data_IF_661176239395
#
_entry.id   IF_661176239395
#
_cell.length_a   1.000
_cell.length_b   1.000
_cell.length_c   1.000
_cell.angle_alpha   90.00
_cell.angle_beta   90.00
_cell.angle_gamma   90.00
#
_symmetry.space_group_name_H-M   'P 1'
#
loop_
_entity.id
_entity.type
_entity.pdbx_description
1 polymer ?
#
# COMPACT_ATOMS: atom_id res chain seq x y z
N UNK A 1 5.97 15.07 14.53
CA UNK A 1 5.18 13.89 15.58
C UNK A 1 6.16 12.32 15.17
N UNK A 2 6.49 11.74 16.03
CA UNK A 2 6.95 10.43 16.28
C UNK A 2 6.31 9.55 16.52
N UNK A 3 6.21 8.74 15.14
CA UNK A 3 5.01 7.27 15.46
C UNK A 3 5.08 6.40 16.55
N UNK A 4 4.06 6.67 17.27
CA UNK A 4 3.89 6.07 18.45
C UNK A 4 4.29 4.42 18.27
N UNK A 5 4.61 3.59 18.46
CA UNK A 5 5.24 1.96 17.98
C UNK A 5 3.76 1.61 18.52
N UNK A 6 2.89 0.59 17.24
CA UNK A 6 1.79 -0.38 18.44
C UNK A 6 2.20 -0.85 20.09
N UNK A 7 1.34 -0.91 20.74
CA UNK A 7 1.63 -2.08 21.62
C UNK A 7 2.49 -2.96 21.68
N UNK A 8 3.01 -3.42 22.89
CA UNK A 8 3.37 -5.27 22.29
C UNK A 8 2.25 -5.99 22.09
N UNK A 9 1.91 -7.15 21.47
CA UNK A 9 1.29 -7.86 21.31
C UNK A 9 0.05 -7.85 20.14
N UNK A 10 -0.13 -6.82 19.55
CA UNK A 10 -0.97 -6.38 18.91
C UNK A 10 -0.48 -6.88 17.80
N UNK A 11 -1.17 -7.79 16.78
CA UNK A 11 -0.87 -8.60 15.11
C UNK A 11 -0.63 -7.52 14.52
N UNK A 12 0.05 -7.91 13.53
CA UNK A 12 0.23 -6.72 12.18
C UNK A 12 -1.22 -6.69 11.76
N UNK A 13 -1.65 -5.89 11.78
CA UNK A 13 -3.42 -5.82 10.73
C UNK A 13 -3.64 -5.81 9.94
N UNK A 14 -2.57 -6.13 9.08
CA UNK A 14 -2.61 -6.24 7.44
C UNK A 14 -3.10 -5.66 7.07
N UNK A 15 -3.01 -3.75 7.08
CA UNK A 15 -3.88 -2.98 6.56
C UNK A 15 -2.84 -1.56 6.34
N UNK A 16 -2.53 -0.71 5.15
CA UNK A 16 -1.33 -0.10 5.82
C UNK A 16 -1.41 0.80 6.75
N UNK A 17 -0.41 1.16 7.42
CA UNK A 17 -0.32 2.60 8.63
C UNK A 17 0.15 3.85 7.92
N UNK A 18 -0.72 4.68 8.33
CA UNK A 18 -1.56 6.05 8.30
C UNK A 18 0.15 7.00 8.83
N UNK A 19 1.22 7.21 8.51
CA UNK A 19 2.32 7.97 9.11
C UNK A 19 1.93 9.46 9.16
N UNK A 20 1.30 9.70 7.90
CA UNK A 20 0.78 11.76 7.82
C UNK A 20 -0.41 11.67 6.85
N UNK A 21 -0.46 12.30 6.58
CA UNK A 21 -1.44 13.32 5.68
C UNK A 21 -1.21 14.75 5.74
N UNK A 22 -1.74 15.14 4.70
CA UNK A 22 -1.70 16.74 4.32
C UNK A 22 -2.57 16.84 3.02
N UNK A 23 -2.99 18.38 2.78
CA UNK A 23 -3.77 18.56 2.01
C UNK A 23 -2.75 19.61 0.68
N UNK A 24 -2.57 18.72 -0.24
CA UNK A 24 -1.90 19.60 -1.12
C UNK A 24 -3.27 20.82 -2.19
N UNK A 25 -3.18 22.31 -2.37
CA UNK A 25 -3.57 22.48 -3.39
C UNK A 25 -3.48 22.45 -4.85
N UNK A 26 -4.97 21.80 -5.67
CA UNK A 26 -4.71 21.67 -7.04
C UNK A 26 -4.39 22.25 -7.74
N UNK A 27 -4.27 22.54 -8.99
CA UNK A 27 -4.16 23.70 -9.90
C UNK A 27 -5.66 24.00 -10.59
N UNK A 28 -6.07 25.27 -10.71
CA UNK A 28 -6.95 26.07 -11.11
C UNK A 28 -8.14 25.21 -10.65
N UNK A 29 -8.98 24.52 -11.23
CA UNK A 29 -10.21 24.29 -11.25
C UNK A 29 -9.95 22.70 -10.22
N UNK A 30 -9.02 22.14 -10.12
CA UNK A 30 -8.61 20.41 -9.30
C UNK A 30 -9.17 20.41 -8.39
N UNK A 31 -8.90 21.27 -7.22
CA UNK A 31 -9.44 21.37 -6.06
C UNK A 31 -8.29 20.79 -4.73
N UNK A 32 -8.65 20.40 -3.88
CA UNK A 32 -7.25 20.23 -2.71
C UNK A 32 -7.76 18.73 -3.02
N UNK A 33 -6.07 17.69 -2.82
CA UNK A 33 -5.62 16.71 -3.07
C UNK A 33 -5.42 16.75 -1.53
N UNK A 34 -6.24 15.20 -0.98
CA UNK A 34 -5.78 14.55 0.23
C UNK A 34 -4.45 14.01 -0.04
N UNK A 35 -3.06 14.17 0.34
CA UNK A 35 -2.57 13.34 0.39
C UNK A 35 -1.93 12.57 1.84
N UNK A 36 -2.00 10.90 1.33
CA UNK A 36 -1.94 10.18 2.40
C UNK A 36 -0.25 9.49 2.69
N UNK A 37 0.48 9.76 3.65
CA UNK A 37 1.88 9.22 3.90
C UNK A 37 1.54 7.58 4.63
N UNK A 38 2.49 6.73 3.98
CA UNK A 38 2.31 5.50 3.97
C UNK A 38 3.92 4.98 4.49
N UNK A 39 4.03 3.64 4.94
CA UNK A 39 5.40 2.68 4.76
C UNK A 39 5.42 2.77 3.28
N UNK A 40 6.56 2.69 2.84
CA UNK A 40 7.22 2.21 1.65
C UNK A 40 7.05 -0.13 1.50
N UNK A 41 5.69 -0.13 0.45
CA UNK A 41 5.86 -0.90 -0.11
C UNK A 41 6.27 -1.33 -1.11
N UNK A 42 6.72 -3.28 -0.85
CA UNK A 42 8.08 -3.93 -1.62
C UNK A 42 7.26 -4.26 -3.35
N UNK A 43 5.99 -4.04 -3.43
CA UNK A 43 5.60 -4.21 -4.57
C UNK A 43 3.66 -4.79 -4.05
N UNK A 44 3.43 -5.85 -5.21
CA UNK A 44 2.02 -6.33 -4.99
C UNK A 44 1.71 -7.48 -5.82
N UNK A 45 0.91 -8.15 -4.98
CA UNK A 45 0.91 -9.90 -5.24
C UNK A 45 0.48 -10.37 -7.09
N UNK A 46 0.09 -9.48 -7.95
CA UNK A 46 -0.32 -10.18 -9.29
C UNK A 46 1.42 -9.46 -10.01
N UNK A 47 2.13 -8.54 -9.69
CA UNK A 47 3.36 -8.41 -10.08
C UNK A 47 4.58 -9.56 -9.59
N UNK A 48 4.16 -10.02 -8.57
CA UNK A 48 5.39 -11.22 -8.68
C UNK A 48 4.47 -12.57 -8.74
N UNK A 49 3.27 -12.58 -9.51
CA UNK A 49 2.26 -13.95 -10.12
C UNK A 49 3.16 -13.75 -11.38
N UNK A 50 3.23 -12.54 -12.16
CA UNK A 50 3.70 -12.15 -13.38
C UNK A 50 4.73 -12.31 -13.65
N UNK A 51 5.51 -11.64 -12.83
CA UNK A 51 7.44 -11.22 -12.95
C UNK A 51 7.75 -12.12 -12.59
N UNK A 52 8.10 -12.80 -11.46
CA UNK A 52 8.47 -14.17 -10.50
C UNK A 52 7.82 -15.58 -10.96
N UNK A 53 6.63 -15.76 -10.62
CA UNK A 53 6.41 -17.37 -10.62
C UNK A 53 6.01 -17.86 -12.21
N UNK A 54 5.78 -16.47 -12.93
CA UNK A 54 5.02 -16.52 -14.55
C UNK A 54 3.86 -17.90 -14.75
N UNK A 55 3.99 -18.42 -15.80
CA UNK A 55 3.21 -19.61 -16.21
C UNK A 55 3.02 -20.80 -15.09
N UNK A 56 3.93 -20.85 -13.78
CA UNK A 56 3.85 -21.74 -13.08
C UNK A 56 3.03 -21.70 -11.84
N UNK A 57 2.88 -20.34 -11.86
CA UNK A 57 1.95 -19.95 -11.09
C UNK A 57 2.82 -19.44 -9.29
N UNK A 58 1.79 -19.19 -8.19
CA UNK A 58 2.26 -19.59 -6.68
C UNK A 58 2.46 -20.20 -6.44
N UNK A 59 3.57 -20.68 -5.62
CA UNK A 59 3.68 -22.03 -4.65
C UNK A 59 2.61 -22.10 -3.88
N UNK A 60 1.67 -23.41 -3.32
CA UNK A 60 0.42 -23.77 -2.49
C UNK A 60 0.79 -22.81 -1.02
N UNK A 61 2.18 -23.11 -0.41
CA UNK A 61 2.63 -22.56 0.63
C UNK A 61 2.88 -20.86 0.83
N UNK A 62 2.99 -20.06 -0.50
CA UNK A 62 3.10 -18.68 -0.81
C UNK A 62 1.37 -18.59 -0.63
N UNK A 63 1.04 -19.21 -1.52
CA UNK A 63 -0.71 -18.74 -1.58
C UNK A 63 -1.49 -18.74 -0.46
N UNK A 64 -1.14 -19.81 0.63
CA UNK A 64 -1.85 -19.67 1.66
C UNK A 64 -1.58 -18.50 2.69
N UNK A 65 -0.35 -18.13 2.87
CA UNK A 65 0.03 -16.67 3.35
C UNK A 65 -0.44 -15.77 3.26
N UNK A 66 -0.26 -15.58 1.49
CA UNK A 66 -0.92 -14.38 1.05
C UNK A 66 -2.49 -14.42 1.52
N UNK A 67 -3.16 -15.40 1.32
CA UNK A 67 -4.80 -15.42 2.00
C UNK A 67 -4.96 -15.42 3.16
N UNK A 68 -3.90 -16.31 3.94
CA UNK A 68 -3.94 -15.83 5.77
C UNK A 68 -3.88 -14.14 5.94
N UNK A 69 -2.94 -13.57 5.42
CA UNK A 69 -2.64 -12.06 5.77
C UNK A 69 -4.25 -10.93 5.30
N UNK A 70 -4.54 -11.52 3.50
CA UNK A 70 -5.70 -10.64 3.20
C UNK A 70 -6.77 -10.85 4.24
N UNK A 71 -6.98 -12.28 4.70
CA UNK A 71 -8.37 -12.58 5.40
C UNK A 71 -7.80 -11.80 6.79
N UNK A 72 -6.89 -11.72 7.37
CA UNK A 72 -6.51 -10.80 8.59
C UNK A 72 -6.86 -9.15 8.49
N UNK A 73 -6.44 -8.93 7.47
CA UNK A 73 -6.47 -7.58 6.64
C UNK A 73 -8.35 -7.15 6.45
N UNK A 74 -8.92 -7.97 6.46
CA UNK A 74 -9.96 -7.78 5.90
C UNK A 74 -10.94 -8.11 7.42
N UNK A 75 -10.38 -9.16 7.63
CA UNK A 75 -11.22 -8.91 9.77
C UNK A 75 -11.18 -7.87 10.12
N UNK A 76 -9.85 -7.02 9.77
CA UNK A 76 -9.85 -5.41 10.66
C UNK A 76 -10.81 -4.32 10.32
N UNK A 77 -11.05 -4.87 8.45
CA UNK A 77 -11.46 -3.63 8.10
C UNK A 77 -12.89 -3.93 8.39
N UNK A 78 -13.57 -5.28 8.50
CA UNK A 78 -14.91 -5.53 8.69
C UNK A 78 -15.45 -5.33 10.48
N UNK A 79 -14.45 -5.31 10.98
CA UNK A 79 -14.48 -4.42 12.33
C UNK A 79 -14.47 -3.10 12.60
N UNK A 80 -14.02 -2.75 11.87
CA UNK A 80 -14.29 -1.01 11.90
C UNK A 80 -15.53 -1.02 10.89
N UNK A 81 -16.19 -1.79 10.30
CA UNK A 81 -17.13 -1.61 9.16
C UNK A 81 -17.18 -1.04 8.20
N UNK A 82 -15.87 -1.36 7.46
CA UNK A 82 -15.56 -0.89 6.30
C UNK A 82 -15.72 -2.35 5.08
N UNK A 83 -15.66 -2.22 3.85
CA UNK A 83 -16.11 -3.11 3.06
C UNK A 83 -15.18 -2.58 2.05
N UNK A 84 -14.24 -3.52 1.62
CA UNK A 84 -12.97 -2.90 0.55
C UNK A 84 -13.25 -2.50 -0.94
N UNK A 85 -14.73 -3.74 -1.10
CA UNK A 85 -15.44 -3.34 -2.28
C UNK A 85 -14.23 -3.58 -4.01
N UNK A 86 -13.11 -3.35 -3.90
CA UNK A 86 -12.45 -3.45 -5.20
C UNK A 86 -11.00 -4.53 -4.39
N UNK A 87 -11.37 -5.63 -4.26
CA UNK A 87 -10.26 -6.53 -4.06
C UNK A 87 -9.68 -7.27 -4.82
N UNK A 88 -8.85 -7.29 -4.84
CA UNK A 88 -7.85 -7.59 -6.33
C UNK A 88 -6.65 -8.38 -5.89
N UNK A 89 -5.72 -8.62 -6.64
CA UNK A 89 -3.97 -9.09 -6.59
C UNK A 89 -3.37 -7.50 -6.62
N UNK A 90 -3.90 -6.38 -7.54
CA UNK A 90 -3.02 -5.25 -7.58
C UNK A 90 -3.03 -4.73 -6.02
N UNK A 91 -4.27 -4.73 -5.29
CA UNK A 91 -4.25 -4.15 -3.65
C UNK A 91 -3.88 -5.35 -2.73
N UNK A 92 -3.30 -6.15 -2.67
CA UNK A 92 -2.40 -6.82 -1.90
C UNK A 92 -1.10 -6.70 -2.24
N UNK A 93 -0.41 -5.94 -1.35
CA UNK A 93 0.83 -5.34 -1.01
C UNK A 93 1.36 -6.52 -0.37
N UNK A 94 3.11 -6.51 -0.44
CA UNK A 94 3.87 -6.58 0.63
C UNK A 94 4.88 -5.91 1.15
N UNK A 95 5.42 -6.12 2.18
CA UNK A 95 6.67 -5.44 2.70
C UNK A 95 7.62 -5.31 2.04
N UNK A 96 8.46 -4.58 2.89
CA UNK A 96 10.12 -4.52 1.82
C UNK A 96 10.87 -5.35 2.34
N UNK A 97 10.46 -5.79 3.74
CA UNK A 97 11.16 -6.87 4.09
C UNK A 97 12.60 -6.27 4.90
N UNK A 98 13.91 -7.03 3.89
CA UNK A 98 15.32 -6.93 4.65
C UNK A 98 15.73 -5.60 3.62
N UNK A 99 14.98 -4.73 2.87
CA UNK A 99 15.67 -3.68 1.86
C UNK A 99 15.50 -2.18 3.35
N UNK A 100 16.56 -2.14 3.49
CA UNK A 100 16.70 -1.12 4.31
C UNK A 100 17.04 0.49 3.57
N UNK A 101 16.91 1.45 4.33
CA UNK A 101 16.91 2.95 3.85
C UNK A 101 18.07 3.41 2.36
N UNK A 102 19.13 2.79 2.90
CA UNK A 102 20.43 2.57 1.66
C UNK A 102 19.89 1.95 0.88
N UNK A 103 19.35 0.50 0.46
CA UNK A 103 19.41 0.13 -0.20
C UNK A 103 18.54 0.82 -1.57
N UNK A 104 17.33 1.31 -0.44
CA UNK A 104 16.44 2.23 -1.64
C UNK A 104 17.26 3.22 -2.12
N UNK A 105 18.03 4.26 -1.47
CA UNK A 105 18.78 5.28 -1.71
C UNK A 105 19.88 4.73 -2.87
N UNK A 106 20.73 3.61 -2.56
CA UNK A 106 21.24 2.93 -3.23
C UNK A 106 20.52 2.59 -4.86
N UNK A 107 19.19 1.65 -4.91
CA UNK A 107 19.11 1.65 -6.10
C UNK A 107 18.33 2.90 -6.52
N UNK A 108 17.98 3.83 -5.84
CA UNK A 108 17.51 5.67 -6.85
C UNK A 108 18.35 6.17 -7.68
N UNK A 109 20.29 6.08 -6.84
CA UNK A 109 20.83 6.72 -7.71
C UNK A 109 21.51 5.92 -8.37
N UNK A 110 21.55 4.41 -8.71
CA UNK A 110 21.83 3.52 -9.59
C UNK A 110 21.20 3.63 -11.23
N UNK A 111 19.75 3.64 -10.23
CA UNK A 111 18.76 3.29 -11.84
C UNK A 111 17.75 4.94 -11.14
N UNK A 112 18.00 6.38 -11.52
CA UNK A 112 16.78 7.61 -11.24
C UNK A 112 15.62 7.41 -12.28
N UNK A 113 14.56 7.91 -11.47
CA UNK A 113 13.27 7.91 -12.19
C UNK A 113 13.67 8.72 -12.98
N UNK A 114 12.53 8.17 -14.73
CA UNK A 114 12.12 8.84 -15.64
C UNK A 114 11.64 9.78 -15.16
N UNK A 115 11.61 11.40 -15.58
CA UNK A 115 10.72 12.11 -15.42
C UNK A 115 9.76 12.89 -16.60
N UNK A 116 9.00 12.90 -16.66
CA UNK A 116 8.02 13.92 -17.35
C UNK A 116 8.38 15.05 -17.86
N UNK A 117 7.44 15.42 -18.78
CA UNK A 117 8.25 17.49 -19.36
C UNK A 117 7.92 17.73 -17.88
N UNK A 118 8.36 18.80 -17.96
CA UNK A 118 8.60 19.75 -16.63
C UNK A 118 6.76 20.70 -17.09
N UNK A 119 6.11 20.49 -16.12
CA UNK A 119 4.97 21.09 -15.95
C UNK A 119 4.88 22.38 -15.10
N UNK A 120 3.61 23.83 -15.52
CA UNK A 120 3.34 24.91 -14.65
C UNK A 120 2.11 24.59 -13.85
N UNK A 121 2.85 24.03 -12.44
CA UNK A 121 1.97 23.94 -11.28
C UNK A 121 1.60 26.05 -10.95
N UNK A 122 0.92 25.87 -9.63
CA UNK A 122 0.34 27.14 -9.19
C UNK A 122 1.54 27.81 -8.41
N UNK A 123 2.53 27.30 -7.73
CA UNK A 123 3.20 27.83 -7.21
C UNK A 123 5.07 27.83 -8.01
N UNK A 124 4.70 27.10 -8.59
CA UNK A 124 6.36 26.58 -9.55
C UNK A 124 6.38 25.59 -10.56
N UNK A 125 7.36 25.63 -11.17
CA UNK A 125 7.10 24.34 -12.40
C UNK A 125 7.61 23.23 -11.77
N UNK A 126 6.55 22.42 -12.01
CA UNK A 126 7.08 21.15 -11.60
C UNK A 126 7.11 19.48 -12.27
N UNK A 127 7.99 18.69 -12.33
CA UNK A 127 8.59 17.48 -12.72
C UNK A 127 8.24 16.52 -12.41
N UNK A 128 7.32 15.77 -12.55
CA UNK A 128 6.40 14.57 -11.74
C UNK A 128 7.56 13.74 -12.15
N UNK A 129 7.76 12.45 -11.78
CA UNK A 129 8.89 10.84 -11.93
C UNK A 129 7.82 9.96 -12.35
N UNK A 130 8.23 9.08 -13.45
CA UNK A 130 7.70 7.77 -13.12
C UNK A 130 7.55 7.06 -12.50
N UNK A 131 6.66 6.36 -11.72
CA UNK A 131 7.06 5.38 -10.69
C UNK A 131 7.85 4.21 -10.73
N UNK A 132 8.59 4.23 -10.14
CA UNK A 132 9.72 3.32 -10.30
C UNK A 132 9.25 2.09 -9.28
N UNK A 133 9.26 0.49 -9.42
CA UNK A 133 8.76 -0.44 -8.19
C UNK A 133 10.36 -0.91 -7.99
N UNK A 134 9.80 -1.01 -6.55
CA UNK A 134 11.42 -1.78 -5.94
C UNK A 134 11.73 -3.35 -6.77
N UNK A 135 13.12 -3.80 -7.02
CA UNK A 135 13.03 -5.35 -7.08
C UNK A 135 12.08 -6.10 -6.42
N UNK A 136 11.70 -7.18 -7.00
CA UNK A 136 10.58 -7.81 -6.32
C UNK A 136 11.28 -9.10 -5.99
N UNK A 137 11.22 -9.51 -4.87
CA UNK A 137 11.95 -10.75 -3.85
C UNK A 137 11.83 -12.37 -5.26
N UNK A 138 12.65 -12.95 -5.26
CA UNK A 138 12.40 -14.33 -4.81
C UNK A 138 11.12 -14.71 -4.59
N UNK A 139 10.91 -15.65 -4.62
CA UNK A 139 9.63 -16.79 -4.72
C UNK A 139 10.09 -17.26 -2.97
N UNK A 140 11.17 -17.51 -2.67
CA UNK A 140 11.82 -18.13 -1.69
C UNK A 140 11.78 -17.43 -0.72
N UNK A 141 12.00 -15.75 -0.93
CA UNK A 141 12.13 -14.57 -0.09
C UNK A 141 10.67 -14.19 0.09
N UNK A 142 9.76 -14.30 -0.97
CA UNK A 142 8.50 -13.59 -0.82
C UNK A 142 7.21 -14.20 0.47
N UNK A 143 8.40 -15.76 0.67
CA UNK A 143 7.07 -16.31 1.59
C UNK A 143 7.38 -15.92 3.22
N UNK A 144 8.40 -15.56 3.28
CA UNK A 144 8.33 -14.71 4.91
C UNK A 144 8.31 -13.06 4.54
N UNK A 145 7.75 -12.64 4.17
CA UNK A 145 7.05 -11.11 3.63
C UNK A 145 5.75 -11.31 4.35
N UNK A 146 4.97 -9.91 5.04
CA UNK A 146 3.55 -9.42 5.37
C UNK A 146 3.07 -8.51 4.16
N UNK A 147 1.86 -9.38 4.21
CA UNK A 147 0.75 -9.14 2.66
C UNK A 147 -0.43 -8.27 3.44
N UNK A 148 -0.78 -7.16 3.23
CA UNK A 148 -1.12 -6.00 3.78
C UNK A 148 -2.27 -5.63 2.69
N UNK A 149 -3.38 -5.42 2.99
CA UNK A 149 -4.38 -5.19 1.97
C UNK A 149 -4.51 -3.83 1.54
N UNK A 150 -4.44 -2.69 0.45
CA UNK A 150 -4.04 -1.81 0.00
C UNK A 150 -5.42 -1.56 -0.83
N UNK A 151 -5.41 -0.41 -0.82
CA UNK A 151 -6.33 0.83 -1.80
C UNK A 151 -7.64 0.67 -1.40
N UNK A 152 -7.94 1.82 -0.43
CA UNK A 152 -9.19 1.90 0.29
C UNK A 152 -10.07 2.62 -0.05
N UNK A 153 -9.65 3.61 -1.40
CA UNK A 153 -10.25 4.60 -2.03
C UNK A 153 -11.52 4.11 -2.46
N UNK A 154 -12.36 3.11 -3.04
CA UNK A 154 -13.06 2.55 -3.22
C UNK A 154 -14.10 1.93 -2.04
N UNK A 155 -13.71 1.89 -0.40
CA UNK A 155 -13.82 1.21 0.57
C UNK A 155 -15.45 1.67 0.81
N UNK A 156 -16.64 1.24 1.10
CA UNK A 156 -17.70 1.60 1.67
C UNK A 156 -18.32 1.32 3.11
N UNK A 157 -18.37 2.44 4.10
CA UNK A 157 -18.58 1.56 5.27
C UNK A 157 -20.09 1.08 4.75
N UNK A 158 -20.23 0.14 5.77
CA UNK A 158 -21.50 -0.43 6.12
C UNK A 158 -22.57 -0.14 7.23
N UNK A 159 -23.40 0.93 6.44
CA UNK A 159 -24.55 1.31 7.71
C UNK A 159 -25.74 0.49 8.03
N UNK A 160 -25.12 -1.06 8.19
CA UNK A 160 -26.39 -1.76 8.19
C UNK A 160 -26.02 -2.21 9.80
N UNK A 161 -25.42 -2.05 10.66
CA UNK A 161 -25.60 -2.61 12.40
C UNK A 161 -26.53 -1.52 13.13
N UNK A 162 -27.39 -1.86 13.80
CA UNK A 162 -28.41 -1.30 14.73
C UNK A 162 -27.77 -1.07 15.91
N UNK A 163 -26.80 -1.47 16.15
CA UNK A 163 -25.90 -1.16 17.71
C UNK A 163 -24.61 0.00 17.65
N UNK A 164 -24.79 0.24 16.37
CA UNK A 164 -23.02 1.23 16.28
C UNK A 164 -23.53 2.81 15.74
N UNK A 165 -23.61 3.64 17.45
CA UNK A 165 -24.84 5.03 16.77
C UNK A 165 -23.33 5.47 15.86
N UNK A 166 -24.69 6.40 14.76
CA UNK A 166 -24.26 7.32 13.63
C UNK A 166 -23.31 8.32 14.06
N UNK A 167 -21.78 8.38 14.16
CA UNK A 167 -20.98 8.94 13.96
C UNK A 167 -20.19 8.97 12.86
N UNK A 168 -20.59 10.83 12.59
CA UNK A 168 -20.65 11.06 11.77
C UNK A 168 -19.15 11.47 11.81
N UNK A 169 -18.32 11.34 11.01
CA UNK A 169 -16.78 12.32 10.71
C UNK A 169 -16.99 13.24 9.58
#
# INVERSE_FOLDING_TARGET
MASIPPPPGIKPNHCPRLLANFIHPGKDQDGDHLCLVTDVMGGDVKSLQVEVAGKKGLPLPLVKRILLHTLRGLANMHHCQIVHTDLKQDNIMFDTGSIAQDDITMFINTDPARRHPPEESWECIVQAAVSQPLPLPSLAEAITRTYIVSDFGSGEQWLGCPTCGTGRY
#
